data_IF_723564133299
#
_entry.id   IF_723564133299
#
_cell.length_a   1.000
_cell.length_b   1.000
_cell.length_c   1.000
_cell.angle_alpha   90.00
_cell.angle_beta   90.00
_cell.angle_gamma   90.00
#
_symmetry.space_group_name_H-M   'P 1'
#
loop_
_entity.id
_entity.type
_entity.pdbx_description
1 polymer ?
#
# COMPACT_ATOMS: atom_id res chain seq x y z
N UNK A 1 -16.71 -24.37 -8.54
CA UNK A 1 -16.95 -23.51 -8.08
C UNK A 1 -16.03 -22.20 -8.74
N UNK A 2 -16.35 -21.03 -9.19
CA UNK A 2 -15.48 -20.12 -9.97
C UNK A 2 -15.09 -18.92 -9.46
N UNK A 3 -13.75 -18.80 -9.07
CA UNK A 3 -13.48 -17.69 -8.89
C UNK A 3 -14.93 -16.56 -8.72
N UNK A 4 -14.84 -15.92 -8.20
CA UNK A 4 -15.41 -14.03 -8.27
C UNK A 4 -16.85 -14.52 -8.64
N UNK A 5 -17.84 -14.76 -7.63
CA UNK A 5 -18.92 -14.51 -7.46
C UNK A 5 -18.98 -13.26 -6.20
N UNK A 6 -18.61 -12.63 -6.26
CA UNK A 6 -18.10 -11.18 -5.01
C UNK A 6 -19.76 -10.63 -5.26
N UNK A 7 -20.10 -10.21 -6.35
CA UNK A 7 -21.68 -9.62 -6.26
C UNK A 7 -22.49 -10.27 -5.93
N UNK A 8 -22.49 -11.87 -5.85
CA UNK A 8 -23.71 -12.86 -5.21
C UNK A 8 -23.13 -12.80 -3.76
N UNK A 9 -22.16 -12.87 -3.10
CA UNK A 9 -21.90 -13.06 -1.86
C UNK A 9 -22.07 -11.66 -1.25
N UNK A 10 -22.35 -10.52 -1.78
CA UNK A 10 -22.20 -9.18 -1.00
C UNK A 10 -23.66 -9.12 -0.78
N UNK A 11 -24.78 -10.12 -2.02
CA UNK A 11 -26.09 -9.44 -1.99
C UNK A 11 -26.51 -10.73 -0.87
N UNK A 12 -26.49 -11.83 -0.80
CA UNK A 12 -26.34 -12.62 0.43
C UNK A 12 -25.65 -12.04 1.84
N UNK A 13 -24.52 -11.84 1.94
CA UNK A 13 -24.46 -10.78 2.84
C UNK A 13 -25.10 -9.50 3.76
N UNK A 14 -25.20 -8.96 3.02
CA UNK A 14 -26.56 -8.36 2.78
C UNK A 14 -27.79 -8.37 3.41
N UNK A 15 -28.27 -9.20 2.89
CA UNK A 15 -29.88 -10.19 2.97
C UNK A 15 -29.67 -11.20 4.40
N UNK A 16 -28.35 -11.23 4.94
CA UNK A 16 -28.16 -11.76 6.11
C UNK A 16 -28.42 -10.98 7.42
N UNK A 17 -27.75 -9.71 7.04
CA UNK A 17 -27.55 -8.76 7.75
C UNK A 17 -28.42 -7.91 8.20
N UNK A 18 -29.07 -7.21 7.17
CA UNK A 18 -29.69 -6.30 7.05
C UNK A 18 -31.33 -6.79 7.09
N UNK A 19 -31.55 -8.50 6.89
CA UNK A 19 -32.86 -9.14 6.60
C UNK A 19 -33.76 -8.20 5.36
N UNK A 20 -33.14 -7.42 4.55
CA UNK A 20 -33.49 -6.77 3.40
C UNK A 20 -33.20 -7.39 2.45
N UNK A 21 -34.07 -6.94 1.13
CA UNK A 21 -33.15 -7.31 -0.14
C UNK A 21 -32.75 -6.19 -0.69
N UNK A 22 -31.60 -6.33 -1.23
CA UNK A 22 -31.20 -4.55 -1.27
C UNK A 22 -31.27 -4.31 -2.86
N UNK A 23 -32.00 -5.32 -3.77
CA UNK A 23 -33.08 -4.85 -5.16
C UNK A 23 -31.43 -4.93 -5.96
N UNK A 24 -31.24 -4.20 -6.56
CA UNK A 24 -30.41 -3.70 -7.62
C UNK A 24 -29.20 -3.01 -6.86
N UNK A 25 -27.73 -3.36 -6.42
CA UNK A 25 -26.83 -2.78 -5.79
C UNK A 25 -25.65 -2.12 -7.04
N UNK A 26 -26.12 -1.00 -7.38
CA UNK A 26 -24.81 -0.17 -8.12
C UNK A 26 -23.79 0.07 -7.43
N UNK A 27 -22.81 -0.04 -8.00
CA UNK A 27 -21.49 0.29 -7.43
C UNK A 27 -21.29 1.76 -7.07
N UNK A 28 -21.93 2.59 -7.28
CA UNK A 28 -21.61 4.01 -6.66
C UNK A 28 -23.15 4.37 -5.60
N UNK A 29 -23.28 2.94 -5.59
CA UNK A 29 -24.08 3.60 -4.14
C UNK A 29 -23.51 3.49 -3.13
N UNK A 30 -23.83 4.50 -2.30
CA UNK A 30 -23.67 4.66 -0.53
C UNK A 30 -24.27 3.53 0.45
N UNK A 31 -23.41 3.30 0.85
CA UNK A 31 -23.81 2.05 1.81
C UNK A 31 -24.61 2.46 2.99
N UNK A 32 -24.78 3.82 3.38
CA UNK A 32 -25.12 4.60 4.08
C UNK A 32 -26.58 4.36 4.02
N UNK A 33 -26.94 5.34 2.75
CA UNK A 33 -28.17 4.93 1.81
C UNK A 33 -29.23 3.91 1.90
N UNK A 34 -28.31 2.70 1.97
CA UNK A 34 -29.06 1.20 1.96
C UNK A 34 -29.46 1.49 3.57
N UNK A 35 -29.21 2.34 4.41
CA UNK A 35 -29.88 1.65 5.60
C UNK A 35 -28.67 0.58 6.25
N UNK A 36 -27.59 1.30 5.68
CA UNK A 36 -26.68 -0.13 6.91
C UNK A 36 -25.72 0.64 7.37
N UNK A 37 -25.53 0.04 8.67
CA UNK A 37 -24.83 0.94 9.52
C UNK A 37 -23.55 0.50 10.07
N UNK A 38 -22.61 1.56 10.27
CA UNK A 38 -21.14 1.00 10.65
C UNK A 38 -20.90 -0.53 11.09
N UNK A 39 -21.61 -0.88 11.87
CA UNK A 39 -21.72 -2.72 12.79
C UNK A 39 -22.15 -3.09 11.48
N UNK A 40 -23.35 -3.21 10.61
CA UNK A 40 -23.88 -3.76 9.76
C UNK A 40 -22.61 -3.73 8.60
N UNK A 41 -21.96 -3.11 8.08
CA UNK A 41 -21.14 -2.84 7.20
C UNK A 41 -19.46 -3.67 7.76
N UNK A 42 -19.53 -4.14 8.66
CA UNK A 42 -18.62 -4.92 9.38
C UNK A 42 -19.03 -6.24 9.50
N UNK A 43 -20.23 -6.22 9.83
CA UNK A 43 -20.66 -8.01 9.38
C UNK A 43 -20.76 -8.63 8.68
N UNK A 44 -21.04 -7.51 7.11
CA UNK A 44 -21.16 -8.11 5.52
C UNK A 44 -19.62 -8.04 5.12
N UNK A 45 -18.76 -7.74 5.97
CA UNK A 45 -17.39 -8.01 5.46
C UNK A 45 -16.72 -9.12 6.04
N UNK A 46 -17.14 -9.23 7.21
CA UNK A 46 -16.45 -10.72 8.04
C UNK A 46 -17.17 -11.72 6.98
N UNK A 47 -18.70 -11.60 6.80
CA UNK A 47 -19.40 -12.91 6.08
C UNK A 47 -18.71 -13.16 4.59
N UNK A 48 -18.32 -11.93 3.82
CA UNK A 48 -18.17 -12.25 2.77
C UNK A 48 -16.29 -12.50 2.54
N UNK A 49 -15.82 -12.31 3.50
CA UNK A 49 -14.30 -13.09 4.20
C UNK A 49 -14.62 -14.33 4.68
N UNK A 50 -15.64 -15.13 5.01
CA UNK A 50 -15.40 -16.08 5.65
C UNK A 50 -16.10 -16.84 3.83
N UNK A 51 -17.22 -16.30 3.53
CA UNK A 51 -17.64 -16.88 2.55
C UNK A 51 -16.03 -17.27 1.36
N UNK A 52 -15.61 -15.97 0.90
CA UNK A 52 -14.49 -16.19 -0.50
C UNK A 52 -12.85 -16.76 0.71
N UNK A 53 -12.69 -17.21 1.60
CA UNK A 53 -11.64 -17.76 2.34
C UNK A 53 -10.97 -16.67 2.20
N UNK A 54 -11.10 -15.03 2.68
CA UNK A 54 -10.25 -14.28 2.29
C UNK A 54 -9.64 -13.63 3.72
N UNK A 55 -8.52 -12.66 3.93
CA UNK A 55 -8.36 -11.72 4.71
C UNK A 55 -8.41 -10.51 4.51
N UNK A 56 -8.69 -9.63 4.82
CA UNK A 56 -8.96 -8.28 4.75
C UNK A 56 -8.21 -7.41 5.80
N UNK A 57 -7.61 -6.49 5.71
CA UNK A 57 -6.48 -5.60 6.75
C UNK A 57 -8.17 -4.80 7.14
N UNK A 58 -7.74 -4.38 8.47
CA UNK A 58 -9.05 -3.29 9.22
C UNK A 58 -8.99 -2.55 8.75
N UNK A 59 -7.34 -1.59 8.33
CA UNK A 59 -6.92 -0.35 8.05
C UNK A 59 -8.05 0.23 7.02
N UNK A 60 -8.13 -1.04 6.05
CA UNK A 60 -9.29 -0.80 4.59
C UNK A 60 -10.52 -0.62 4.98
N UNK A 61 -10.96 -1.33 6.38
CA UNK A 61 -12.70 -1.65 6.09
C UNK A 61 -13.21 0.20 6.75
N UNK A 62 -11.89 1.06 7.47
CA UNK A 62 -12.78 2.44 7.58
C UNK A 62 -12.60 3.55 6.40
N UNK A 63 -12.08 2.89 5.12
CA UNK A 63 -12.26 3.29 3.68
C UNK A 63 -13.31 3.28 2.98
N UNK A 64 -14.40 2.42 3.37
CA UNK A 64 -15.71 2.14 2.38
C UNK A 64 -16.50 3.11 2.39
N UNK A 65 -16.96 3.70 1.61
CA UNK A 65 -17.90 4.56 2.08
C UNK A 65 -19.27 3.66 0.64
N UNK A 66 -18.99 3.35 -0.09
CA UNK A 66 -19.81 2.79 -1.50
C UNK A 66 -19.71 1.01 -1.60
N UNK A 67 -20.66 0.61 -2.27
CA UNK A 67 -20.81 -0.63 -2.50
C UNK A 67 -19.83 -0.89 -3.86
N UNK A 68 -19.19 -0.13 -4.58
CA UNK A 68 -17.77 -0.31 -5.36
C UNK A 68 -16.61 -0.40 -4.54
N UNK A 69 -16.62 0.67 -3.52
CA UNK A 69 -14.74 0.55 -2.76
C UNK A 69 -15.23 -0.85 -1.63
N UNK A 70 -16.48 -1.25 -1.51
CA UNK A 70 -16.85 -2.79 -1.18
C UNK A 70 -16.19 -3.91 -2.18
N UNK A 71 -17.22 -3.88 -3.02
CA UNK A 71 -16.16 -5.01 -4.01
C UNK A 71 -14.52 -4.69 -4.43
N UNK A 72 -14.08 -2.94 -4.44
CA UNK A 72 -12.71 -3.18 -4.65
C UNK A 72 -11.86 -3.78 -3.87
N UNK A 73 -12.26 -3.78 -2.41
CA UNK A 73 -11.63 -4.36 -1.28
C UNK A 73 -11.60 -5.84 -1.28
N UNK A 74 -12.76 -6.59 -1.60
CA UNK A 74 -12.96 -7.60 -1.75
C UNK A 74 -11.39 -8.79 -2.83
N UNK A 75 -12.10 -7.76 -4.19
CA UNK A 75 -11.12 -7.98 -4.96
C UNK A 75 -9.76 -7.85 -4.84
N UNK A 76 -9.50 -6.64 -4.46
CA UNK A 76 -7.76 -6.97 -4.07
C UNK A 76 -7.40 -7.83 -2.75
N UNK A 77 -8.37 -8.32 -1.94
CA UNK A 77 -8.01 -9.29 -0.81
C UNK A 77 -8.08 -10.30 -1.44
N UNK A 78 -8.74 -10.66 -2.49
CA UNK A 78 -8.44 -12.00 -3.38
C UNK A 78 -7.30 -12.29 -3.66
N UNK A 79 -6.94 -13.92 -3.31
CA UNK A 79 -5.30 -14.34 -3.48
C UNK A 79 -5.12 -14.19 -4.60
N UNK A 80 -4.57 -12.64 -5.46
CA UNK A 80 -4.17 -13.10 -6.61
C UNK A 80 -3.10 -14.13 -7.09
N UNK A 81 -2.92 -15.07 -7.29
CA UNK A 81 -2.19 -16.31 -7.51
C UNK A 81 -1.24 -15.60 -7.83
N UNK A 82 -0.36 -15.56 -7.31
CA UNK A 82 1.48 -15.57 -7.45
C UNK A 82 1.99 -14.29 -7.85
N UNK A 83 1.49 -12.98 -7.49
CA UNK A 83 2.30 -11.82 -8.26
C UNK A 83 2.95 -10.90 -7.33
N UNK A 84 3.06 -11.35 -5.85
CA UNK A 84 3.60 -10.63 -4.73
C UNK A 84 4.59 -10.91 -3.62
N UNK A 85 5.44 -11.86 -4.16
CA UNK A 85 6.96 -12.42 -3.38
C UNK A 85 8.17 -12.15 -3.49
N UNK A 86 7.96 -11.30 -5.01
CA UNK A 86 9.49 -11.22 -5.06
C UNK A 86 9.58 -9.68 -6.13
N UNK A 87 9.52 -8.42 -5.01
CA UNK A 87 10.51 -6.98 -5.08
C UNK A 87 10.63 -6.24 -4.68
N UNK A 88 10.48 -6.85 -3.00
CA UNK A 88 11.07 -5.79 -2.07
C UNK A 88 12.59 -5.75 -1.31
N UNK A 89 13.56 -6.96 -1.95
CA UNK A 89 14.55 -7.21 -1.51
C UNK A 89 15.63 -6.50 -2.63
N UNK A 90 15.81 -6.04 -3.81
CA UNK A 90 16.71 -5.82 -4.68
C UNK A 90 16.46 -4.19 -4.31
N UNK A 91 16.56 -3.63 -4.29
CA UNK A 91 16.69 -2.01 -3.45
C UNK A 91 18.04 -1.50 -2.37
N UNK A 92 18.95 -2.33 -2.16
CA UNK A 92 19.74 -2.51 -0.99
C UNK A 92 21.04 -3.59 -1.09
N UNK A 93 21.18 -3.63 -2.53
CA UNK A 93 22.37 -4.26 -2.95
C UNK A 93 22.81 -3.99 -3.94
N UNK A 94 23.53 -2.64 -3.85
CA UNK A 94 23.84 -2.00 -4.94
C UNK A 94 24.70 -0.53 -4.91
N UNK A 95 24.76 -0.19 -3.50
CA UNK A 95 25.79 0.97 -3.67
C UNK A 95 27.44 0.08 -3.12
N UNK A 96 27.90 -0.57 -4.24
CA UNK A 96 29.47 -1.22 -3.97
C UNK A 96 30.22 -0.07 -4.76
N UNK A 97 31.21 0.53 -4.21
CA UNK A 97 32.61 0.37 -4.72
C UNK A 97 32.45 1.14 -5.58
N UNK A 98 32.73 2.50 -4.93
CA UNK A 98 33.84 3.73 -6.10
C UNK A 98 34.98 3.78 -5.49
N UNK A 99 35.75 2.23 -5.33
CA UNK A 99 37.19 2.43 -5.18
C UNK A 99 37.90 2.65 -5.87
N UNK A 100 38.28 4.70 -5.46
CA UNK A 100 39.32 5.07 -5.97
C UNK A 100 40.65 4.34 -6.13
N UNK A 101 41.11 3.86 -7.29
CA UNK A 101 42.30 3.81 -7.68
C UNK A 101 42.32 3.95 -8.70
N UNK A 102 43.25 5.25 -9.05
CA UNK A 102 44.27 5.79 -10.31
C UNK A 102 45.10 6.06 -9.89
N UNK A 103 46.29 4.75 -9.24
CA UNK A 103 47.25 5.75 -8.95
C UNK A 103 48.44 5.36 -10.52
N UNK A 104 49.06 6.71 -10.33
CA UNK A 104 50.50 6.77 -11.03
C UNK A 104 51.07 7.88 -12.22
N UNK A 105 51.85 8.29 -12.21
CA UNK A 105 52.57 9.30 -12.19
C UNK A 105 53.67 10.45 -13.01
N UNK A 106 54.73 10.89 -13.31
CA UNK A 106 55.37 11.28 -12.11
C UNK A 106 55.78 12.76 -12.16
N UNK A 107 56.60 12.95 -11.43
CA UNK A 107 57.76 14.09 -11.25
C UNK A 107 57.63 16.02 -10.97
N UNK A 108 57.94 16.51 -10.07
CA UNK A 108 59.33 17.61 -9.94
C UNK A 108 58.89 19.00 -10.05
N UNK A 109 58.23 19.71 -9.00
CA UNK A 109 59.40 20.96 -8.66
C UNK A 109 58.52 21.39 -7.33
N UNK A 110 59.58 21.03 -6.19
CA UNK A 110 60.26 21.89 -5.22
C UNK A 110 60.12 23.28 -5.04
N UNK A 111 59.99 23.17 -3.41
CA UNK A 111 60.30 24.26 -2.50
C UNK A 111 58.14 24.75 -1.69
N UNK A 112 57.66 25.20 -0.99
CA UNK A 112 58.59 25.42 0.40
C UNK A 112 58.00 25.44 1.40
N UNK A 113 57.97 24.61 2.78
CA UNK A 113 57.53 24.74 4.22
C UNK A 113 57.61 26.29 4.61
N UNK A 114 56.91 27.00 5.88
CA UNK A 114 55.80 26.32 6.53
C UNK A 114 54.82 27.98 6.92
N UNK A 115 53.80 27.52 8.41
CA UNK A 115 53.71 28.03 9.37
C UNK A 115 52.07 28.81 9.18
N UNK A 116 51.53 28.95 10.59
CA UNK A 116 50.21 28.59 11.04
C UNK A 116 49.81 30.19 10.94
N UNK A 117 48.33 30.40 11.04
CA UNK A 117 47.66 31.44 12.03
C UNK A 117 46.30 31.91 11.58
N UNK A 118 45.25 31.75 12.79
CA UNK A 118 44.18 32.78 13.11
C UNK A 118 42.80 33.03 12.44
N UNK A 119 41.70 32.41 13.00
CA UNK A 119 40.57 33.06 13.45
C UNK A 119 40.22 34.26 13.07
N UNK A 120 39.22 34.69 13.40
CA UNK A 120 37.79 34.60 12.30
C UNK A 120 37.32 36.19 12.02
N UNK A 121 35.76 36.13 11.64
CA UNK A 121 34.81 36.78 11.30
C UNK A 121 34.46 37.97 10.09
N UNK A 122 33.97 38.73 9.99
CA UNK A 122 32.68 38.27 9.32
C UNK A 122 32.59 40.33 8.20
N UNK A 123 31.44 39.98 7.58
CA UNK A 123 30.98 41.29 7.29
C UNK A 123 30.17 40.98 5.56
N UNK A 124 28.58 41.46 5.94
CA UNK A 124 27.54 41.93 4.93
C UNK A 124 28.02 42.31 3.63
N UNK A 125 27.13 41.96 3.06
CA UNK A 125 26.07 42.99 1.96
C UNK A 125 24.81 42.99 1.80
#
# INVERSE_FOLDING_TARGET
MTPTDIPQVLHRAYRQVTQRDPGDLHRDTDIRALGVDSVQLLEMIVVAETELGLRVPDAALGSVETIGDLYDMLDRAAPQAEAQTQTQTEAQAGAEAQTQTQTREPASASGSVPAPASAPAPVVR
#
